data_IF_335515460045
#
_entry.id   IF_335515460045
#
_cell.length_a   1.000
_cell.length_b   1.000
_cell.length_c   1.000
_cell.angle_alpha   90.00
_cell.angle_beta   90.00
_cell.angle_gamma   90.00
#
_symmetry.space_group_name_H-M   'P 1'
#
loop_
_entity.id
_entity.type
_entity.pdbx_description
1 polymer ?
#
# COMPACT_ATOMS: atom_id res chain seq x y z
N UNK A 1 -0.05 -16.27 -16.79
CA UNK A 1 -1.64 -15.95 -16.02
C UNK A 1 -2.65 -16.27 -16.84
N UNK A 2 -3.75 -17.05 -16.44
CA UNK A 2 -4.45 -17.77 -17.09
C UNK A 2 -5.39 -16.65 -17.36
N UNK A 3 -6.88 -16.80 -18.24
CA UNK A 3 -7.55 -15.38 -18.65
C UNK A 3 -7.97 -14.96 -17.00
N UNK A 4 -8.59 -16.01 -16.72
CA UNK A 4 -9.61 -15.70 -15.07
C UNK A 4 -8.22 -14.79 -14.47
N UNK A 5 -7.00 -14.95 -14.02
CA UNK A 5 -5.96 -14.69 -12.89
C UNK A 5 -5.58 -13.02 -14.10
N UNK A 6 -6.14 -12.79 -15.06
CA UNK A 6 -5.87 -11.48 -15.95
C UNK A 6 -7.22 -10.39 -15.30
N UNK A 7 -8.23 -10.97 -14.84
CA UNK A 7 -9.60 -10.21 -14.70
C UNK A 7 -9.59 -9.70 -13.26
N UNK A 8 -7.99 -10.30 -12.21
CA UNK A 8 -7.94 -9.73 -10.78
C UNK A 8 -7.52 -8.14 -10.70
N UNK A 9 -8.03 -7.49 -10.89
CA UNK A 9 -8.09 -6.12 -10.49
C UNK A 9 -7.59 -5.46 -9.32
N UNK A 10 -7.54 -6.23 -8.44
CA UNK A 10 -7.58 -6.35 -6.77
C UNK A 10 -6.00 -6.29 -6.87
N UNK A 11 -5.48 -5.59 -5.72
CA UNK A 11 -3.93 -5.44 -5.67
C UNK A 11 -3.18 -5.06 -4.20
N UNK A 12 -2.12 -5.95 -3.73
CA UNK A 12 -1.67 -6.20 -2.43
C UNK A 12 -1.03 -4.41 -2.42
N UNK A 13 -1.65 -4.15 -1.11
CA UNK A 13 -0.96 -2.41 -1.04
C UNK A 13 0.73 -2.14 -0.46
N UNK A 14 1.25 -3.64 0.21
CA UNK A 14 1.71 -3.61 1.09
C UNK A 14 1.99 -3.20 2.52
N UNK A 15 0.81 -3.29 2.80
CA UNK A 15 0.52 -2.80 4.05
C UNK A 15 -0.45 -3.45 4.90
N UNK A 16 0.64 -4.38 5.89
CA UNK A 16 0.03 -5.91 6.87
C UNK A 16 0.01 -5.05 8.25
N UNK A 17 -1.25 -6.20 9.27
CA UNK A 17 -1.18 -6.23 10.58
C UNK A 17 -1.11 -7.38 10.99
N UNK A 18 -0.19 -7.71 11.90
CA UNK A 18 0.39 -9.10 12.19
C UNK A 18 -0.05 -8.76 13.89
N UNK A 19 -0.56 -9.46 14.21
CA UNK A 19 0.20 -10.10 15.49
C UNK A 19 1.76 -10.04 15.56
N UNK A 20 2.85 -9.89 16.42
CA UNK A 20 4.10 -10.28 16.97
C UNK A 20 4.07 -11.60 17.01
N UNK A 21 3.40 -12.38 17.29
CA UNK A 21 3.54 -14.12 17.49
C UNK A 21 3.43 -14.98 15.97
N UNK A 22 2.52 -14.01 15.25
CA UNK A 22 1.91 -14.73 14.16
C UNK A 22 3.43 -14.51 12.89
N UNK A 23 3.62 -13.02 13.26
CA UNK A 23 4.70 -12.40 12.66
C UNK A 23 5.92 -13.87 12.80
N UNK A 24 6.20 -13.59 14.21
CA UNK A 24 7.94 -14.74 13.98
C UNK A 24 7.36 -15.79 14.02
N UNK A 25 5.76 -16.54 14.03
CA UNK A 25 5.86 -18.05 13.85
C UNK A 25 6.28 -18.10 12.54
N UNK A 26 6.18 -17.37 11.34
CA UNK A 26 6.12 -17.44 9.99
C UNK A 26 7.59 -16.65 9.42
N UNK A 27 7.93 -15.45 9.97
CA UNK A 27 9.19 -14.72 9.39
C UNK A 27 10.57 -15.52 9.24
N UNK A 28 10.46 -16.39 10.17
CA UNK A 28 11.94 -17.44 9.95
C UNK A 28 11.66 -18.96 9.11
N UNK A 29 10.66 -18.86 8.67
CA UNK A 29 10.27 -19.79 7.44
C UNK A 29 10.49 -19.66 5.99
N UNK A 30 10.41 -18.39 5.81
CA UNK A 30 10.95 -17.37 4.87
C UNK A 30 11.96 -18.23 3.74
N UNK A 31 11.68 -18.50 2.32
CA UNK A 31 12.98 -18.98 1.50
C UNK A 31 12.73 -17.92 0.40
N UNK A 32 13.91 -17.71 -0.24
CA UNK A 32 14.13 -17.34 -1.66
C UNK A 32 13.82 -17.83 -2.73
N UNK A 33 13.14 -18.98 -2.63
CA UNK A 33 12.74 -19.86 -3.73
C UNK A 33 11.68 -19.18 -4.87
N UNK A 34 11.91 -18.37 -5.70
CA UNK A 34 11.50 -17.27 -6.06
C UNK A 34 12.02 -16.75 -7.41
N UNK A 35 11.63 -16.18 -8.43
CA UNK A 35 12.13 -16.15 -9.72
C UNK A 35 13.35 -14.97 -9.47
N UNK A 36 13.30 -13.94 -8.17
CA UNK A 36 14.49 -12.97 -7.81
C UNK A 36 14.83 -13.63 -7.12
N UNK A 37 14.92 -14.49 -5.97
CA UNK A 37 15.65 -14.80 -5.08
C UNK A 37 15.73 -14.20 -3.51
N UNK A 38 14.51 -13.40 -3.40
CA UNK A 38 14.60 -12.57 -2.27
C UNK A 38 13.50 -13.19 -1.52
N UNK A 39 13.13 -12.57 0.05
CA UNK A 39 12.62 -13.27 0.85
C UNK A 39 11.31 -12.28 0.92
N UNK A 40 10.08 -12.72 0.35
CA UNK A 40 9.24 -11.92 0.28
C UNK A 40 8.32 -11.92 1.22
N UNK A 41 7.97 -10.64 2.17
CA UNK A 41 7.01 -10.40 3.30
C UNK A 41 5.82 -11.44 2.90
N UNK A 42 5.33 -10.96 2.08
CA UNK A 42 3.81 -11.60 1.46
C UNK A 42 3.99 -13.39 1.62
N UNK A 43 4.75 -14.03 1.71
CA UNK A 43 4.90 -15.49 1.87
C UNK A 43 4.28 -15.83 2.86
N UNK A 44 5.04 -14.97 4.38
CA UNK A 44 4.09 -14.79 5.40
C UNK A 44 2.35 -15.30 5.78
N UNK A 45 1.95 -14.74 4.73
CA UNK A 45 0.40 -14.70 4.88
C UNK A 45 0.02 -16.23 4.28
N UNK A 46 0.46 -16.46 3.23
CA UNK A 46 0.46 -18.25 2.94
C UNK A 46 1.11 -19.23 3.95
N UNK A 47 1.95 -18.90 4.68
CA UNK A 47 2.40 -19.60 5.78
C UNK A 47 1.46 -19.93 6.73
N UNK A 48 0.62 -18.29 7.10
CA UNK A 48 -0.25 -18.28 8.53
C UNK A 48 -1.66 -19.36 7.57
N UNK A 49 -1.95 -19.37 6.81
CA UNK A 49 -3.15 -19.82 5.63
C UNK A 49 -2.97 -21.29 5.54
N UNK A 50 -1.69 -22.10 5.71
CA UNK A 50 -1.32 -22.99 6.06
C UNK A 50 -1.28 -23.92 7.34
N UNK A 51 -0.80 -22.85 8.13
CA UNK A 51 -1.48 -23.23 9.10
C UNK A 51 -2.14 -22.89 10.35
N UNK A 52 -3.48 -22.38 9.19
CA UNK A 52 -4.28 -22.54 9.97
C UNK A 52 -5.21 -21.46 10.73
N UNK A 53 -4.23 -20.51 10.93
CA UNK A 53 -4.71 -19.42 10.98
C UNK A 53 -5.75 -18.64 10.06
N UNK A 54 -6.27 -17.69 10.84
CA UNK A 54 -7.43 -16.55 10.32
C UNK A 54 -6.48 -15.40 9.82
N UNK A 55 -6.72 -15.46 8.34
CA UNK A 55 -6.14 -14.17 7.18
C UNK A 55 -7.22 -13.80 6.39
N UNK A 56 -7.36 -12.03 6.71
CA UNK A 56 -8.84 -11.70 6.47
C UNK A 56 -7.81 -10.05 5.16
N UNK A 57 -8.42 -9.44 4.29
CA UNK A 57 -7.89 -8.81 3.92
C UNK A 57 -8.94 -7.35 4.13
N UNK A 58 -8.52 -6.02 3.35
CA UNK A 58 -9.03 -4.82 4.49
C UNK A 58 -8.78 -4.31 2.94
N UNK A 59 -10.08 -3.97 2.08
CA UNK A 59 -10.37 -3.09 1.10
C UNK A 59 -10.27 -1.53 1.54
N UNK A 60 -9.26 -0.64 0.56
CA UNK A 60 -8.61 0.93 0.96
C UNK A 60 -8.72 1.44 -0.03
N UNK A 61 -8.96 2.92 0.07
CA UNK A 61 -8.77 4.17 -1.37
C UNK A 61 -7.81 3.66 -1.91
N UNK A 62 -8.00 3.93 -2.96
CA UNK A 62 -6.06 3.94 -3.77
C UNK A 62 -5.86 5.03 -3.63
N UNK A 63 -5.98 6.42 -3.54
CA UNK A 63 -5.15 7.14 -3.49
C UNK A 63 -4.66 7.27 -2.01
N UNK A 64 -5.23 6.27 -1.27
CA UNK A 64 -4.40 6.21 0.25
C UNK A 64 -3.54 5.12 0.76
N UNK A 65 -3.47 4.22 -0.73
CA UNK A 65 -2.32 2.66 -0.97
C UNK A 65 -1.94 2.77 -1.64
N UNK A 66 -1.54 4.12 -2.67
CA UNK A 66 -0.91 4.40 -3.84
C UNK A 66 0.67 4.59 -3.04
N UNK A 67 1.77 3.01 -3.63
CA UNK A 67 2.88 3.53 -3.15
C UNK A 67 3.62 4.35 -4.76
N UNK A 68 5.09 4.74 -4.35
CA UNK A 68 5.78 5.95 -5.23
C UNK A 68 6.88 5.27 -5.57
N UNK A 69 7.08 4.76 -6.86
CA UNK A 69 7.98 3.69 -7.35
C UNK A 69 8.66 4.70 -8.64
N UNK A 70 8.52 5.68 -8.98
CA UNK A 70 8.88 6.38 -9.62
C UNK A 70 8.53 7.88 -9.66
N UNK A 71 8.83 9.00 -10.40
CA UNK A 71 9.31 10.47 -10.17
C UNK A 71 7.53 10.61 -10.65
N UNK A 72 6.52 10.40 -11.52
CA UNK A 72 5.72 10.73 -12.12
C UNK A 72 4.59 10.13 -10.94
N UNK A 73 4.87 8.91 -10.36
CA UNK A 73 4.19 8.64 -8.82
C UNK A 73 4.50 9.64 -8.01
N UNK A 74 5.55 10.08 -7.83
CA UNK A 74 5.88 10.98 -6.55
C UNK A 74 5.08 12.20 -6.72
N UNK A 75 5.02 12.55 -7.76
CA UNK A 75 4.36 14.23 -8.94
C UNK A 75 2.70 14.12 -8.40
N UNK A 76 2.40 12.75 -8.41
CA UNK A 76 0.54 12.14 -8.46
C UNK A 76 0.45 12.52 -6.79
N UNK A 77 1.48 12.16 -6.53
CA UNK A 77 0.92 12.06 -5.02
C UNK A 77 1.24 14.06 -3.97
N UNK A 78 1.92 13.92 -4.35
CA UNK A 78 2.41 15.18 -3.89
C UNK A 78 1.49 16.40 -4.11
N UNK A 79 1.06 16.39 -5.50
CA UNK A 79 -0.36 16.85 -5.93
C UNK A 79 -1.79 16.92 -4.96
N UNK A 80 -1.98 15.61 -4.36
CA UNK A 80 -2.62 15.26 -3.99
C UNK A 80 -2.57 15.73 -2.39
N UNK A 81 -1.62 15.48 -2.10
CA UNK A 81 -0.93 16.62 -0.61
C UNK A 81 -1.12 17.05 -0.37
N UNK A 82 -0.75 17.97 -1.73
CA UNK A 82 -0.87 19.91 -1.53
C UNK A 82 -2.23 20.52 -1.89
N UNK A 83 -3.06 19.75 -2.46
CA UNK A 83 -4.90 19.84 -2.80
C UNK A 83 -5.30 19.60 -0.92
N UNK A 84 -5.00 18.44 -0.38
CA UNK A 84 -5.54 18.43 0.95
C UNK A 84 -4.93 19.75 2.21
N UNK A 85 -3.84 19.70 1.92
CA UNK A 85 -3.19 21.06 2.76
C UNK A 85 -3.79 22.12 2.85
N UNK A 86 -3.55 22.49 1.20
CA UNK A 86 -4.05 23.78 0.57
C UNK A 86 -5.96 24.00 0.95
N UNK A 87 -6.53 22.31 1.24
CA UNK A 87 -8.23 22.89 2.06
C UNK A 87 -8.37 23.23 3.15
N UNK A 88 -7.16 22.38 3.99
CA UNK A 88 -7.03 22.42 5.30
C UNK A 88 -6.82 23.77 6.05
N UNK A 89 -5.42 24.77 5.25
CA UNK A 89 -5.70 25.99 5.39
C UNK A 89 -6.83 26.70 4.77
N UNK A 90 -7.35 26.96 3.50
CA UNK A 90 -8.62 27.80 3.36
C UNK A 90 -9.67 27.15 4.54
N UNK A 91 -10.11 25.87 5.01
CA UNK A 91 -11.31 26.08 6.21
C UNK A 91 -10.55 26.76 7.41
N UNK A 92 -9.00 26.62 7.71
CA UNK A 92 -8.51 27.37 9.00
C UNK A 92 -8.49 29.19 8.33
N UNK A 93 -9.42 29.71 7.10
CA UNK A 93 -9.42 30.85 7.16
C UNK A 93 -8.52 31.85 6.41
N UNK A 94 -7.42 30.78 5.60
CA UNK A 94 -6.16 31.54 4.85
C UNK A 94 -6.79 31.83 3.39
N UNK A 95 -6.86 32.66 2.68
CA UNK A 95 -6.95 32.98 1.61
C UNK A 95 -5.79 32.52 0.50
N UNK A 96 -6.39 30.98 -0.12
CA UNK A 96 -5.44 30.81 -1.51
C UNK A 96 -5.97 31.26 -2.90
N UNK A 97 -5.62 32.06 -3.30
CA UNK A 97 -5.91 32.45 -4.90
C UNK A 97 -6.27 31.14 -5.73
N UNK A 98 -5.23 30.37 -6.18
CA UNK A 98 -4.99 29.20 -6.91
C UNK A 98 -4.54 28.04 -6.10
N UNK A 99 -5.44 27.17 -5.48
CA UNK A 99 -4.81 26.04 -5.07
C UNK A 99 -3.81 24.98 -5.94
N UNK A 100 -4.19 24.86 -7.01
CA UNK A 100 -3.56 23.94 -7.94
C UNK A 100 -2.26 24.16 -8.11
N UNK A 101 -2.14 25.42 -8.21
CA UNK A 101 -0.43 26.44 -8.34
C UNK A 101 -0.02 26.47 -7.39
N UNK A 102 -0.35 27.28 -5.85
CA UNK A 102 0.22 27.29 -4.82
C UNK A 102 0.77 26.43 -3.95
N UNK A 103 2.47 26.08 -3.76
CA UNK A 103 3.01 25.12 -2.72
C UNK A 103 3.20 25.66 -1.48
N UNK A 104 3.43 24.69 -0.35
CA UNK A 104 3.22 25.19 1.08
C UNK A 104 3.92 24.25 1.49
#
# INVERSE_FOLDING_TARGET
>A
ATAEQKEIKEINTGTYAFTKKALEDTIHRLNPDNKQGEYYLTDCIHLLREDGHLVTAVVAPVQETKGINDRAQLAAAEKVLRQRECQRLMDGGVTILDPATTYI
#
